data_IF_912745746879
#
_entry.id   IF_912745746879
#
_cell.length_a   1.000
_cell.length_b   1.000
_cell.length_c   1.000
_cell.angle_alpha   90.00
_cell.angle_beta   90.00
_cell.angle_gamma   90.00
#
_symmetry.space_group_name_H-M   'P 1'
#
loop_
_entity.id
_entity.type
_entity.pdbx_description
1 polymer ?
#
# COMPACT_ATOMS: atom_id res chain seq x y z
N UNK A 1 3.81 -21.50 -0.43
CA UNK A 1 2.87 -20.12 -0.54
C UNK A 1 3.61 -18.99 0.43
N UNK A 2 4.40 -19.26 2.01
CA UNK A 2 4.90 -18.13 1.95
C UNK A 2 5.98 -17.32 1.00
N UNK A 3 6.80 -17.90 0.30
CA UNK A 3 7.56 -17.34 -0.75
C UNK A 3 6.48 -16.63 -1.75
N UNK A 4 5.75 -16.49 -2.20
CA UNK A 4 4.64 -15.67 -2.84
C UNK A 4 4.71 -14.55 -2.35
N UNK A 5 4.09 -14.41 -0.94
CA UNK A 5 4.03 -13.42 -0.24
C UNK A 5 5.28 -12.79 0.24
N UNK A 6 6.47 -13.42 0.36
CA UNK A 6 7.86 -13.04 0.94
C UNK A 6 8.09 -11.75 -0.26
N UNK A 7 7.96 -12.30 -1.45
CA UNK A 7 8.34 -11.81 -2.98
C UNK A 7 7.43 -10.53 -3.17
N UNK A 8 6.18 -10.84 -2.70
CA UNK A 8 5.32 -9.35 -2.64
C UNK A 8 5.60 -8.34 -1.92
N UNK A 9 5.73 -8.86 -0.84
CA UNK A 9 6.24 -7.52 0.17
C UNK A 9 7.67 -7.01 -0.07
N UNK A 10 8.71 -7.70 -0.85
CA UNK A 10 9.68 -7.24 -1.17
C UNK A 10 9.68 -6.13 -2.21
N UNK A 11 8.73 -6.42 -3.37
CA UNK A 11 8.27 -5.59 -4.31
C UNK A 11 7.89 -4.43 -4.06
N UNK A 12 6.87 -4.77 -2.76
CA UNK A 12 6.14 -3.59 -1.82
C UNK A 12 7.45 -2.96 -1.34
N UNK A 13 8.37 -3.06 -0.65
CA UNK A 13 9.19 -2.38 -0.03
C UNK A 13 9.44 -1.47 -0.91
N UNK A 14 10.76 -2.00 -2.01
CA UNK A 14 10.89 -1.35 -3.43
C UNK A 14 9.94 -0.39 -4.04
N UNK A 15 8.58 -0.25 -4.12
CA UNK A 15 7.64 0.22 -5.02
C UNK A 15 7.66 1.65 -4.20
N UNK A 16 6.74 1.20 -2.38
CA UNK A 16 6.93 2.55 -1.62
C UNK A 16 8.18 3.73 -1.23
N UNK A 17 9.24 3.03 -1.21
CA UNK A 17 10.57 3.63 -1.52
C UNK A 17 10.50 4.41 -2.67
N UNK A 18 10.40 4.33 -3.53
CA UNK A 18 10.43 4.92 -4.94
C UNK A 18 9.45 5.72 -4.96
N UNK A 19 8.44 5.37 -4.77
CA UNK A 19 6.95 6.38 -4.45
C UNK A 19 7.53 7.34 -3.62
N UNK A 20 7.60 7.34 -2.55
CA UNK A 20 8.27 8.55 -1.87
C UNK A 20 9.28 9.45 -2.14
N UNK A 21 10.37 8.56 -2.64
CA UNK A 21 11.24 9.58 -3.01
C UNK A 21 10.61 10.23 -4.70
N UNK A 22 9.89 9.69 -5.23
CA UNK A 22 9.63 10.41 -6.61
C UNK A 22 8.63 11.32 -5.96
N UNK A 23 7.66 11.33 -5.29
CA UNK A 23 7.15 12.05 -4.97
C UNK A 23 7.76 13.57 -4.17
N UNK A 24 8.17 13.18 -3.28
CA UNK A 24 9.42 14.39 -2.65
C UNK A 24 10.19 15.15 -4.41
N UNK A 25 10.66 14.31 -4.86
CA UNK A 25 11.65 14.85 -5.85
C UNK A 25 10.96 15.95 -6.76
N UNK A 26 9.35 15.36 -7.22
CA UNK A 26 9.06 15.38 -8.33
C UNK A 26 7.75 16.82 -7.51
N UNK A 27 7.45 16.55 -6.69
CA UNK A 27 6.41 17.32 -5.99
C UNK A 27 6.76 18.63 -4.54
N UNK A 28 7.69 18.08 -4.14
CA UNK A 28 8.00 18.55 -2.77
C UNK A 28 7.39 18.53 -1.60
N UNK A 29 8.06 18.49 -0.27
CA UNK A 29 7.94 18.43 0.96
C UNK A 29 6.42 18.29 1.64
N UNK A 30 5.14 18.92 0.98
CA UNK A 30 4.38 19.04 1.18
C UNK A 30 2.76 18.10 0.14
N UNK A 31 3.67 17.55 -0.87
CA UNK A 31 2.78 16.33 -1.30
C UNK A 31 3.24 15.33 -0.53
N UNK A 32 1.69 14.21 -0.33
CA UNK A 32 1.29 13.45 -0.03
C UNK A 32 0.49 12.23 -1.17
N UNK A 33 0.61 11.31 -0.67
CA UNK A 33 0.03 10.21 -1.88
C UNK A 33 -0.68 8.97 -0.75
N UNK A 34 -1.99 8.48 -1.48
CA UNK A 34 -2.34 7.81 -1.03
C UNK A 34 -2.37 6.36 -1.87
N UNK A 35 -3.21 5.47 -1.30
CA UNK A 35 -3.51 4.55 -2.24
C UNK A 35 -5.36 3.92 -2.06
N UNK A 36 -5.84 4.21 -2.69
CA UNK A 36 -7.46 3.57 -2.95
C UNK A 36 -7.30 2.52 -3.52
N UNK A 37 -7.55 1.21 -3.25
CA UNK A 37 -7.66 0.12 -3.12
C UNK A 37 -6.40 -0.47 -4.88
N UNK A 38 -6.70 -0.05 -5.66
CA UNK A 38 -6.36 -0.10 -6.92
C UNK A 38 -5.63 1.00 -7.99
N UNK A 39 -5.64 2.23 -7.25
CA UNK A 39 -5.27 3.41 -7.51
C UNK A 39 -4.22 3.99 -6.96
N UNK A 40 -3.19 5.01 -7.61
CA UNK A 40 -2.80 5.73 -6.62
C UNK A 40 -3.25 7.13 -6.72
N UNK A 41 -2.96 7.86 -6.12
CA UNK A 41 -3.61 9.49 -5.42
C UNK A 41 -2.57 10.33 -4.84
N UNK A 42 -2.43 10.91 -5.68
CA UNK A 42 -0.99 11.75 -5.24
C UNK A 42 -1.84 13.37 -5.16
N UNK A 43 -1.63 14.14 -4.24
CA UNK A 43 -2.13 15.26 -3.31
C UNK A 43 -0.57 16.53 -3.21
N UNK A 44 -1.36 17.56 -3.91
CA UNK A 44 -0.30 18.72 -4.05
C UNK A 44 -0.77 19.71 -3.92
N UNK A 45 -1.84 19.91 -2.40
CA UNK A 45 -2.71 20.79 -2.58
C UNK A 45 -3.77 20.97 -2.73
N UNK A 46 -3.94 22.03 -3.90
CA UNK A 46 -5.19 22.32 -4.83
C UNK A 46 -5.27 21.27 -6.07
N UNK A 47 -4.10 20.36 -6.37
CA UNK A 47 -3.90 19.49 -7.65
C UNK A 47 -4.09 18.24 -6.47
N UNK A 48 -5.23 17.28 -6.98
CA UNK A 48 -4.95 15.83 -7.16
C UNK A 48 -5.31 15.11 -8.43
N UNK A 49 -4.18 13.95 -8.61
CA UNK A 49 -3.92 13.28 -9.71
C UNK A 49 -4.26 11.29 -9.33
N UNK A 50 -5.34 10.86 -9.92
CA UNK A 50 -4.91 9.35 -9.48
C UNK A 50 -4.27 8.82 -10.68
N UNK A 51 -3.84 7.85 -10.36
CA UNK A 51 -2.83 6.65 -11.47
C UNK A 51 -3.51 5.22 -11.07
N UNK A 52 -3.41 4.59 -12.09
CA UNK A 52 -3.64 3.47 -12.60
C UNK A 52 -2.29 2.63 -12.38
N UNK A 53 -2.12 1.47 -12.36
CA UNK A 53 -1.23 0.33 -12.22
C UNK A 53 -0.34 0.76 -13.31
N UNK A 54 -0.37 0.99 -14.70
CA UNK A 54 0.35 1.02 -15.65
C UNK A 54 0.92 2.31 -15.49
N UNK A 55 0.53 3.30 -15.13
CA UNK A 55 0.96 4.52 -15.23
C UNK A 55 2.02 5.02 -13.99
N UNK A 56 1.62 3.89 -13.11
CA UNK A 56 2.61 4.21 -11.91
C UNK A 56 3.94 3.00 -11.84
N UNK A 57 3.53 1.86 -13.24
CA UNK A 57 4.87 1.12 -13.10
C UNK A 57 5.63 2.46 -14.05
N UNK A 58 4.95 2.65 -15.10
CA UNK A 58 5.27 3.80 -16.08
C UNK A 58 6.37 4.95 -15.28
N UNK A 59 5.79 5.48 -14.17
CA UNK A 59 6.43 6.77 -13.22
C UNK A 59 7.23 6.30 -12.59
N UNK A 60 7.44 5.15 -12.07
CA UNK A 60 8.57 4.65 -11.10
C UNK A 60 9.73 3.60 -11.85
N UNK A 61 9.14 3.27 -12.93
CA UNK A 61 10.20 2.58 -13.72
C UNK A 61 10.09 0.73 -13.00
N UNK A 62 8.94 0.54 -12.98
CA UNK A 62 8.80 -0.91 -12.11
C UNK A 62 7.81 -1.97 -13.18
N UNK A 63 7.55 -3.36 -12.88
CA UNK A 63 6.73 -4.32 -13.67
C UNK A 63 5.36 -3.71 -12.75
N UNK A 64 4.47 -4.01 -13.91
CA UNK A 64 3.00 -3.80 -13.73
C UNK A 64 2.66 -4.85 -12.37
N UNK A 65 3.49 -6.69 -12.06
CA UNK A 65 2.92 -7.07 -11.18
C UNK A 65 3.77 -6.40 -9.67
N UNK A 66 4.92 -5.89 -9.98
CA UNK A 66 5.42 -5.58 -8.87
C UNK A 66 4.81 -4.48 -8.12
N UNK A 67 3.69 -3.51 -9.06
CA UNK A 67 3.35 -2.01 -8.84
C UNK A 67 1.47 -3.03 -8.64
N UNK A 68 1.04 -3.98 -8.65
CA UNK A 68 0.27 -5.20 -8.72
C UNK A 68 0.36 -5.40 -6.33
N UNK A 69 1.72 -6.11 -6.91
CA UNK A 69 1.93 -6.34 -5.26
C UNK A 69 1.95 -5.36 -4.27
N UNK A 70 2.72 -4.19 -4.18
CA UNK A 70 2.51 -3.13 -3.60
C UNK A 70 1.04 -2.60 -3.33
N UNK A 71 0.48 -2.26 -4.34
CA UNK A 71 -1.10 -2.17 -3.83
C UNK A 71 -1.68 -3.19 -2.83
N UNK A 72 -1.26 -4.33 -3.15
CA UNK A 72 -2.06 -5.40 -2.62
C UNK A 72 -1.40 -5.53 -0.74
N UNK A 73 -0.12 -5.49 -0.77
CA UNK A 73 0.16 -5.40 0.84
C UNK A 73 -0.28 -3.95 1.13
N UNK A 74 0.05 -3.05 0.44
CA UNK A 74 -0.43 -1.71 1.00
C UNK A 74 -1.94 -1.82 1.45
N UNK A 75 -2.45 -2.05 0.92
CA UNK A 75 -4.36 -2.64 0.90
C UNK A 75 -4.08 -3.05 2.31
N UNK A 76 -3.58 -4.18 2.25
CA UNK A 76 -3.87 -5.41 3.27
C UNK A 76 -3.17 -4.73 4.97
N UNK A 77 -2.00 -3.99 4.72
CA UNK A 77 -1.46 -3.61 5.98
C UNK A 77 -2.11 -2.65 6.45
N UNK A 78 -2.68 -1.40 5.29
CA UNK A 78 -4.03 -0.59 6.29
C UNK A 78 -5.14 -1.28 7.06
N UNK A 79 -5.15 -2.20 6.84
CA UNK A 79 -6.61 -3.03 7.48
C UNK A 79 -6.45 -3.99 8.22
N UNK A 80 -4.90 -4.62 8.42
CA UNK A 80 -4.63 -5.37 9.22
C UNK A 80 -3.21 -5.43 10.04
N UNK A 81 -2.73 -3.91 10.38
CA UNK A 81 -1.68 -3.59 10.80
C UNK A 81 -1.88 -3.77 12.08
N UNK A 82 -2.69 -3.77 12.90
CA UNK A 82 -3.27 -4.18 14.38
C UNK A 82 -3.03 -5.24 14.64
N UNK A 83 -3.22 -6.42 14.10
CA UNK A 83 -2.52 -7.70 13.67
C UNK A 83 -1.72 -8.05 13.75
N UNK A 84 -0.65 -7.30 13.40
CA UNK A 84 0.91 -7.13 13.58
C UNK A 84 1.70 -7.00 15.00
N UNK A 85 1.01 -5.47 15.00
CA UNK A 85 1.29 -4.75 16.31
C UNK A 85 0.71 -5.06 17.78
N UNK A 86 -0.33 -6.41 17.83
CA UNK A 86 -0.79 -6.66 19.03
C UNK A 86 -1.73 -5.78 19.27
N UNK A 87 -2.27 -5.02 18.19
CA UNK A 87 -3.23 -3.82 19.03
C UNK A 87 -3.02 -2.85 19.99
N UNK A 88 -2.27 -2.23 19.67
CA UNK A 88 -1.31 -1.30 20.81
C UNK A 88 -1.21 -0.05 19.22
N UNK A 89 -1.53 1.17 19.98
CA UNK A 89 -1.76 2.41 19.54
C UNK A 89 -0.68 2.69 18.64
N UNK A 90 -0.43 2.89 17.51
CA UNK A 90 0.43 3.29 16.33
C UNK A 90 0.16 4.93 15.47
N UNK A 91 0.79 5.87 15.55
CA UNK A 91 0.73 7.31 14.97
C UNK A 91 1.19 7.31 13.41
N UNK A 92 1.80 6.26 13.07
CA UNK A 92 2.55 6.43 11.35
C UNK A 92 3.24 4.83 11.45
N UNK A 93 3.24 4.38 10.15
CA UNK A 93 4.03 3.50 9.49
C UNK A 93 4.33 3.74 8.34
N UNK A 94 5.27 3.31 7.97
CA UNK A 94 6.24 3.44 6.45
C UNK A 94 7.18 2.45 6.33
N UNK A 95 8.30 2.76 5.40
CA UNK A 95 9.41 1.57 5.15
C UNK A 95 10.80 2.31 4.98
N UNK A 96 11.65 0.96 5.62
CA UNK A 96 12.69 1.50 5.22
C UNK A 96 13.50 0.70 4.85
N UNK A 97 14.25 0.37 4.01
CA UNK A 97 14.74 -0.79 3.08
C UNK A 97 14.06 -1.67 2.97
N UNK A 98 14.17 -2.84 3.42
CA UNK A 98 13.69 -4.36 3.58
C UNK A 98 12.25 -4.07 4.55
N UNK A 99 12.11 -3.77 5.35
CA UNK A 99 11.60 -3.55 6.39
C UNK A 99 10.11 -2.61 6.76
N UNK A 100 9.20 -2.97 7.19
CA UNK A 100 8.35 -2.32 7.30
C UNK A 100 8.55 -1.52 9.20
N UNK A 101 8.22 0.04 9.04
CA UNK A 101 8.39 0.65 10.29
C UNK A 101 7.34 1.39 10.76
N UNK A 102 6.84 1.05 12.29
CA UNK A 102 5.88 0.93 12.28
C UNK A 102 6.46 2.15 13.53
N UNK A 103 5.65 3.32 14.13
CA UNK A 103 5.91 4.50 14.77
C UNK A 103 4.57 4.60 16.09
N UNK A 104 4.79 4.07 17.26
CA UNK A 104 3.90 3.92 17.85
C UNK A 104 3.76 5.34 18.86
N UNK A 105 2.93 5.43 19.37
CA UNK A 105 2.23 6.53 20.77
C UNK A 105 3.35 7.07 21.59
N UNK A 106 4.41 6.10 22.18
CA UNK A 106 5.20 6.37 22.97
C UNK A 106 6.76 6.58 22.42
N UNK A 107 6.43 7.12 21.04
CA UNK A 107 7.72 7.37 19.86
C UNK A 107 8.53 6.01 19.74
N UNK A 108 8.07 5.09 20.55
CA UNK A 108 9.41 3.70 19.80
C UNK A 108 8.66 3.17 18.39
N UNK A 109 9.90 2.84 17.49
CA UNK A 109 9.86 2.50 16.67
C UNK A 109 10.17 0.41 16.22
N UNK A 110 9.26 -0.04 16.25
CA UNK A 110 9.29 -1.45 15.71
C UNK A 110 9.56 -1.85 14.10
N UNK A 111 9.97 -2.58 13.77
CA UNK A 111 10.61 -3.20 12.62
C UNK A 111 9.82 -4.28 12.16
N UNK A 112 9.20 -4.50 11.11
CA UNK A 112 8.80 -5.77 11.05
C UNK A 112 9.01 -6.22 9.17
N UNK A 113 9.88 -7.25 8.98
CA UNK A 113 10.16 -7.94 7.71
C UNK A 113 9.05 -8.72 7.53
N UNK A 114 9.68 -9.43 6.19
CA UNK A 114 8.64 -10.15 4.92
C UNK A 114 8.27 -11.57 5.82
N UNK A 115 8.82 -12.54 6.58
CA UNK A 115 8.69 -13.50 7.14
C UNK A 115 7.83 -13.12 8.35
N UNK A 116 7.79 -12.06 8.91
CA UNK A 116 7.39 -11.75 9.98
C UNK A 116 5.89 -11.15 9.82
N UNK A 117 5.72 -10.60 8.19
CA UNK A 117 4.32 -9.94 7.65
C UNK A 117 3.73 -11.31 6.70
N UNK A 118 4.31 -12.32 6.12
CA UNK A 118 4.16 -13.18 5.33
C UNK A 118 2.75 -13.85 5.57
N UNK A 119 3.09 -14.40 7.62
CA UNK A 119 2.45 -15.48 7.81
C UNK A 119 1.22 -14.54 8.12
N UNK A 120 0.95 -13.41 7.98
CA UNK A 120 -0.33 -13.00 8.72
C UNK A 120 -1.40 -12.83 7.22
N UNK A 121 -1.11 -12.97 5.79
CA UNK A 121 -1.55 -12.86 4.87
C UNK A 121 -1.83 -14.26 4.76
N UNK A 122 -1.33 -15.27 5.11
CA UNK A 122 -1.83 -16.88 4.77
C UNK A 122 -2.97 -17.07 5.47
N UNK A 123 -3.34 -16.57 6.79
CA UNK A 123 -4.19 -16.93 8.01
C UNK A 123 -4.98 -15.95 7.67
N UNK A 124 -5.58 -15.26 6.50
CA UNK A 124 -6.84 -14.24 6.40
C UNK A 124 -7.54 -15.24 5.13
N UNK A 125 -8.68 -15.72 5.66
CA UNK A 125 -9.92 -16.54 4.71
C UNK A 125 -10.61 -15.82 4.24
N UNK A 126 -10.88 -14.94 4.99
CA UNK A 126 -12.32 -13.83 4.86
C UNK A 126 -12.06 -13.26 3.42
N UNK A 127 -10.78 -12.86 3.17
CA UNK A 127 -10.70 -12.05 1.86
C UNK A 127 -9.11 -12.19 1.08
N UNK A 128 -9.77 -12.79 -0.24
CA UNK A 128 -8.24 -13.07 -1.42
C UNK A 128 -7.24 -11.67 -1.19
N UNK A 129 -6.62 -11.85 -0.90
CA UNK A 129 -5.10 -10.33 -0.81
C UNK A 129 -5.01 -10.93 -2.18
N UNK A 130 -5.68 -10.36 -3.31
CA UNK A 130 -5.22 -10.47 -4.85
C UNK A 130 -5.68 -8.90 -4.93
N UNK A 131 -4.87 -8.85 -6.05
CA UNK A 131 -5.26 -7.46 -6.89
C UNK A 131 -6.61 -7.63 -7.81
N UNK A 132 -6.75 -8.67 -8.07
CA UNK A 132 -8.17 -8.74 -8.98
C UNK A 132 -9.45 -8.78 -7.95
N UNK A 133 -9.21 -9.22 -6.42
CA UNK A 133 -10.16 -8.85 -5.77
C UNK A 133 -10.43 -7.18 -5.54
N UNK A 134 -9.29 -6.72 -5.07
CA UNK A 134 -9.06 -5.36 -4.76
C UNK A 134 -9.53 -4.56 -6.03
N UNK A 135 -9.91 -5.20 -7.01
CA UNK A 135 -10.02 -4.33 -8.37
C UNK A 135 -11.52 -4.87 -8.34
N UNK A 136 -11.94 -5.65 -8.18
CA UNK A 136 -13.47 -5.95 -8.11
C UNK A 136 -14.31 -4.99 -6.87
N UNK A 137 -13.46 -4.79 -6.04
CA UNK A 137 -14.16 -4.06 -4.53
C UNK A 137 -13.71 -2.41 -4.88
N UNK A 138 -13.20 -1.89 -5.98
CA UNK A 138 -12.74 -0.77 -6.35
C UNK A 138 -14.08 -0.58 -7.39
N UNK A 139 -14.42 -1.39 -8.15
CA UNK A 139 -15.05 -1.16 -8.97
C UNK A 139 -16.75 -1.35 -8.93
N UNK A 140 -16.85 -1.43 -7.48
CA UNK A 140 -18.13 -1.57 -6.98
C UNK A 140 -18.28 -0.48 -6.30
N UNK A 141 -17.50 -0.24 -5.33
CA UNK A 141 -17.24 1.40 -5.01
C UNK A 141 -17.58 2.20 -5.72
N UNK A 142 -17.36 2.18 -7.00
CA UNK A 142 -17.32 3.24 -7.96
C UNK A 142 -18.43 3.23 -8.89
N UNK A 143 -18.95 1.95 -8.96
CA UNK A 143 -20.69 2.37 -9.53
C UNK A 143 -21.65 2.56 -8.30
N UNK A 144 -21.32 2.46 -7.13
CA UNK A 144 -22.26 3.14 -5.91
C UNK A 144 -22.16 4.50 -5.96
N UNK A 145 -20.72 5.21 -6.48
CA UNK A 145 -20.65 6.67 -6.73
C UNK A 145 -21.22 7.38 -7.77
N UNK A 146 -21.34 6.66 -8.64
CA UNK A 146 -22.33 7.02 -10.08
C UNK A 146 -23.70 6.66 -9.98
N UNK A 147 -24.00 5.67 -9.02
CA UNK A 147 -25.65 5.25 -9.10
C UNK A 147 -26.13 6.08 -7.78
N UNK A 148 -25.65 7.01 -7.51
CA UNK A 148 -26.44 8.24 -6.41
C UNK A 148 -26.30 9.53 -7.43
N UNK A 149 -26.35 9.75 -8.48
CA UNK A 149 -26.10 10.74 -9.37
C UNK A 149 -27.39 10.79 -10.38
N UNK A 150 -28.62 9.98 -10.19
CA UNK A 150 -29.88 9.66 -11.14
C UNK A 150 -30.66 9.99 -10.55
#
# INVERSE_FOLDING_TARGET
MSDKYIAMIQDFFQVFEALNQHVLDSHGELATWETQLVRLDINQGDKEKSYDVAQIAGMLNFSEDAVKSFLVIYSFLSNNLYDLIGNREYEDWGTDGDSLQVEYSDLTIESFYADQIAPLMERRVYFEWTFDALQRSYDEMMAISHGRIA
#
